data_IF_374401120255
#
_entry.id   IF_374401120255
#
_cell.length_a   1.000
_cell.length_b   1.000
_cell.length_c   1.000
_cell.angle_alpha   90.00
_cell.angle_beta   90.00
_cell.angle_gamma   90.00
#
_symmetry.space_group_name_H-M   'P 1'
#
loop_
_entity.id
_entity.type
_entity.pdbx_description
1 polymer ?
#
# COMPACT_ATOMS: atom_id res chain seq x y z
N UNK A 1 6.67 -10.53 10.81
CA UNK A 1 5.07 -10.21 10.67
C UNK A 1 4.58 -11.85 10.98
N UNK A 2 2.96 -11.61 11.47
CA UNK A 2 2.75 -12.94 11.61
C UNK A 2 1.47 -13.04 10.23
N UNK A 3 0.80 -14.15 10.15
CA UNK A 3 0.10 -14.67 9.02
C UNK A 3 -1.53 -15.21 9.65
N UNK A 4 -2.52 -14.61 9.23
CA UNK A 4 -3.59 -14.61 9.01
C UNK A 4 -4.25 -15.44 7.88
N UNK A 5 -5.02 -16.23 8.60
CA UNK A 5 -5.72 -17.60 7.38
C UNK A 5 -7.17 -16.74 6.85
N UNK A 6 -7.68 -16.59 5.65
CA UNK A 6 -8.75 -15.49 5.34
C UNK A 6 -9.94 -16.61 5.28
N UNK A 7 -9.24 -17.86 5.01
CA UNK A 7 -10.51 -18.55 5.66
C UNK A 7 -11.63 -18.45 6.91
N UNK A 8 -10.51 -18.31 7.58
CA UNK A 8 -10.79 -18.38 8.86
C UNK A 8 -11.53 -17.31 9.66
N UNK A 9 -11.06 -15.93 8.80
CA UNK A 9 -11.43 -15.05 9.08
C UNK A 9 -12.83 -15.24 8.50
N UNK A 10 -12.79 -15.25 7.61
CA UNK A 10 -14.50 -15.40 6.59
C UNK A 10 -15.43 -16.05 7.48
N UNK A 11 -14.68 -17.36 8.32
CA UNK A 11 -15.63 -18.31 9.42
C UNK A 11 -15.65 -17.47 10.75
N UNK A 12 -15.12 -16.20 10.71
CA UNK A 12 -15.45 -15.62 12.02
C UNK A 12 -14.91 -16.44 13.14
N UNK A 13 -13.43 -17.62 13.09
CA UNK A 13 -13.09 -18.26 14.35
C UNK A 13 -12.29 -17.65 14.61
N UNK A 14 -13.01 -17.68 16.28
CA UNK A 14 -12.45 -16.69 17.40
C UNK A 14 -10.74 -16.37 17.41
N UNK A 15 -10.25 -17.54 17.42
CA UNK A 15 -8.61 -17.14 17.57
C UNK A 15 -7.94 -16.81 16.41
N UNK A 16 -8.54 -17.03 15.39
CA UNK A 16 -8.07 -16.02 14.52
C UNK A 16 -8.19 -14.68 14.18
N UNK A 17 -9.53 -14.24 15.04
CA UNK A 17 -9.83 -12.93 14.58
C UNK A 17 -9.39 -12.28 15.80
N UNK A 18 -8.67 -12.75 16.82
CA UNK A 18 -7.58 -12.14 17.98
C UNK A 18 -6.30 -12.29 17.21
N UNK A 19 -5.60 -13.47 16.65
CA UNK A 19 -4.36 -13.14 15.77
C UNK A 19 -4.66 -11.64 14.95
N UNK A 20 -5.79 -11.47 13.88
CA UNK A 20 -6.04 -10.64 13.18
C UNK A 20 -5.84 -9.11 14.30
N UNK A 21 -6.60 -9.00 15.60
CA UNK A 21 -6.72 -8.06 16.10
C UNK A 21 -5.13 -7.70 16.15
N UNK A 22 -4.30 -8.63 17.20
CA UNK A 22 -3.31 -8.29 17.80
C UNK A 22 -2.60 -7.93 16.71
N UNK A 23 -2.52 -8.03 15.68
CA UNK A 23 -1.63 -7.86 14.24
C UNK A 23 -1.76 -6.25 14.17
N UNK A 24 -3.08 -5.94 13.74
CA UNK A 24 -3.66 -4.33 13.88
C UNK A 24 -3.09 -3.66 14.66
N UNK A 25 -3.29 -4.20 15.68
CA UNK A 25 -3.11 -3.08 17.11
C UNK A 25 -1.19 -3.31 17.83
N UNK A 26 -0.45 -4.16 16.94
CA UNK A 26 0.76 -3.98 17.20
C UNK A 26 1.69 -4.06 16.34
N UNK A 27 1.51 -4.42 15.44
CA UNK A 27 2.14 -4.17 14.25
C UNK A 27 2.12 -2.91 13.22
N UNK A 28 0.23 -3.18 12.72
CA UNK A 28 -0.50 -2.82 11.77
C UNK A 28 -0.09 -3.01 10.38
N UNK A 29 0.57 -3.97 10.22
CA UNK A 29 0.96 -5.11 9.01
C UNK A 29 1.21 -6.97 9.50
N UNK A 30 0.23 -7.56 8.51
CA UNK A 30 0.60 -8.56 8.63
C UNK A 30 0.08 -9.62 6.88
N UNK A 31 0.85 -10.43 6.89
CA UNK A 31 0.52 -11.62 5.69
C UNK A 31 -1.42 -11.72 5.71
N UNK A 32 -1.72 -11.78 4.78
CA UNK A 32 -3.06 -12.51 4.49
C UNK A 32 -2.99 -13.53 3.59
N UNK A 33 -3.20 -15.01 4.58
CA UNK A 33 -3.07 -16.50 3.30
C UNK A 33 -4.23 -16.48 2.60
N UNK A 34 -4.36 -16.54 1.36
CA UNK A 34 -5.15 -16.92 0.31
C UNK A 34 -5.45 -18.35 -0.20
N UNK A 35 -4.20 -18.89 0.43
CA UNK A 35 -3.88 -20.53 -0.56
C UNK A 35 -5.23 -21.32 -0.67
N UNK A 36 -6.36 -20.80 0.38
CA UNK A 36 -7.86 -21.56 1.08
C UNK A 36 -8.52 -21.60 -0.26
N UNK A 37 -9.58 -21.93 -0.87
CA UNK A 37 -10.55 -22.23 -1.81
C UNK A 37 -10.99 -20.81 -1.90
N UNK A 38 -11.96 -20.06 -0.28
CA UNK A 38 -11.95 -18.53 -0.63
C UNK A 38 -11.34 -17.62 -1.18
N UNK A 39 -9.47 -17.99 -1.24
CA UNK A 39 -9.04 -16.84 -1.95
C UNK A 39 -8.35 -17.42 -2.87
N UNK A 40 -8.74 -18.41 -3.34
CA UNK A 40 -7.72 -18.85 -5.22
C UNK A 40 -8.35 -18.13 -5.95
N UNK A 41 -9.60 -17.75 -6.27
CA UNK A 41 -9.92 -17.14 -7.38
C UNK A 41 -9.65 -15.70 -7.44
N UNK A 42 -9.43 -15.29 -6.09
CA UNK A 42 -8.78 -13.67 -6.48
C UNK A 42 -7.56 -13.77 -6.38
N UNK A 43 -6.80 -14.96 -5.92
CA UNK A 43 -4.97 -15.02 -6.30
C UNK A 43 -4.90 -15.08 -8.19
N UNK A 44 -5.90 -15.83 -8.82
CA UNK A 44 -5.99 -15.72 -10.48
C UNK A 44 -6.16 -14.65 -10.86
N UNK A 45 -7.04 -14.27 -10.35
CA UNK A 45 -7.47 -12.40 -11.18
C UNK A 45 -6.24 -11.77 -10.69
N UNK A 46 -5.33 -11.57 -9.73
CA UNK A 46 -4.57 -10.70 -9.22
C UNK A 46 -2.92 -11.12 -10.55
N UNK A 47 -2.96 -12.43 -10.57
CA UNK A 47 -2.25 -13.26 -11.26
C UNK A 47 -2.88 -12.42 -13.03
N UNK A 48 -3.74 -12.10 -13.00
CA UNK A 48 -4.26 -11.65 -14.73
C UNK A 48 -3.86 -10.72 -14.46
N UNK A 49 -4.10 -9.46 -13.40
CA UNK A 49 -4.23 -8.01 -13.01
C UNK A 49 -2.17 -7.98 -13.18
N UNK A 50 -1.45 -8.97 -13.15
CA UNK A 50 0.05 -8.95 -13.05
C UNK A 50 0.56 -8.83 -14.66
N UNK A 51 -0.30 -10.09 -15.60
CA UNK A 51 0.40 -10.22 -16.94
C UNK A 51 -0.12 -8.84 -17.57
N UNK A 52 -1.80 -8.20 -16.75
CA UNK A 52 -2.29 -6.95 -17.91
C UNK A 52 -1.40 -5.44 -17.56
N UNK A 53 -0.88 -5.28 -15.92
CA UNK A 53 0.63 -4.24 -16.04
C UNK A 53 1.76 -4.69 -16.59
N UNK A 54 2.26 -5.45 -16.97
CA UNK A 54 3.68 -5.87 -18.21
C UNK A 54 3.30 -5.49 -19.23
N UNK A 55 2.18 -5.85 -19.85
CA UNK A 55 1.77 -4.83 -20.82
C UNK A 55 1.62 -3.65 -21.20
N UNK A 56 0.75 -3.06 -20.16
CA UNK A 56 0.77 -1.44 -19.95
C UNK A 56 2.05 -0.84 -19.51
N UNK A 57 2.14 -1.42 -18.92
CA UNK A 57 4.09 -0.54 -18.80
C UNK A 57 5.00 -0.54 -19.54
N UNK A 58 5.49 -1.35 -20.18
CA UNK A 58 5.99 -1.89 -21.68
C UNK A 58 5.10 -0.87 -22.70
N UNK A 59 4.00 -0.31 -22.37
CA UNK A 59 3.77 0.58 -23.47
C UNK A 59 4.11 1.70 -24.36
N UNK A 60 4.39 2.63 -25.19
CA UNK A 60 5.16 3.76 -25.62
C UNK A 60 4.61 4.71 -24.79
N UNK A 61 5.43 5.00 -24.01
CA UNK A 61 5.26 6.55 -23.09
C UNK A 61 4.26 7.61 -23.80
N UNK A 62 3.74 8.05 -24.80
CA UNK A 62 2.87 8.17 -25.68
C UNK A 62 1.32 8.08 -25.49
N UNK A 63 1.25 6.70 -25.29
CA UNK A 63 -0.07 6.16 -25.23
C UNK A 63 -0.87 5.84 -23.10
N UNK A 64 0.83 6.23 -22.46
CA UNK A 64 0.84 6.05 -20.99
C UNK A 64 0.15 7.72 -20.79
N UNK A 65 0.54 8.37 -21.79
CA UNK A 65 0.21 9.83 -21.08
C UNK A 65 -1.67 10.57 -21.55
N UNK A 66 -1.57 10.11 -22.55
CA UNK A 66 -2.70 9.97 -23.78
C UNK A 66 -4.01 10.27 -22.25
N UNK A 67 -3.78 9.25 -21.09
CA UNK A 67 -4.66 8.55 -19.99
C UNK A 67 -3.88 9.36 -18.77
N UNK A 68 -3.08 10.41 -18.71
CA UNK A 68 -2.53 11.48 -17.41
C UNK A 68 -3.25 11.20 -16.30
N UNK A 69 -2.92 11.83 -15.12
CA UNK A 69 -3.59 11.74 -14.21
C UNK A 69 -4.74 12.88 -13.97
N UNK A 70 -6.07 11.99 -13.71
CA UNK A 70 -7.25 12.75 -14.08
C UNK A 70 -7.60 13.37 -12.82
N UNK A 71 -7.34 12.22 -12.05
CA UNK A 71 -7.78 13.07 -10.06
C UNK A 71 -6.67 12.06 -9.46
N UNK A 72 -6.91 12.16 -8.44
CA UNK A 72 -5.95 11.95 -7.00
C UNK A 72 -5.85 9.98 -7.27
N UNK A 73 -6.47 9.38 -7.85
CA UNK A 73 -6.98 8.42 -7.83
C UNK A 73 -7.30 7.66 -8.83
N UNK A 74 -7.39 7.89 -10.41
CA UNK A 74 -7.21 7.99 -11.43
C UNK A 74 -6.71 8.57 -12.27
N UNK A 75 -6.12 7.57 -13.21
CA UNK A 75 -5.03 8.40 -14.71
C UNK A 75 -3.48 7.16 -14.23
N UNK A 76 -2.34 7.86 -14.95
CA UNK A 76 -1.31 7.20 -14.94
C UNK A 76 -0.32 8.46 -14.44
N UNK A 77 0.73 8.19 -13.64
CA UNK A 77 1.71 8.96 -13.41
C UNK A 77 3.10 8.41 -13.35
N UNK A 78 3.89 9.45 -14.52
CA UNK A 78 5.25 8.82 -14.78
C UNK A 78 6.73 9.31 -13.56
N UNK A 79 7.61 8.20 -13.70
CA UNK A 79 8.43 8.27 -12.76
C UNK A 79 8.62 9.93 -12.77
N UNK A 80 9.63 9.71 -11.42
CA UNK A 80 9.55 11.10 -10.68
C UNK A 80 9.20 12.18 -10.40
N UNK A 81 7.42 11.69 -10.42
CA UNK A 81 6.12 12.91 -10.31
C UNK A 81 6.42 13.24 -8.59
N UNK A 82 6.93 12.34 -7.86
CA UNK A 82 7.53 12.76 -6.42
C UNK A 82 8.49 12.37 -5.99
N UNK A 83 8.54 12.73 -4.28
CA UNK A 83 9.67 13.03 -3.39
C UNK A 83 9.97 10.98 -3.63
N UNK A 84 11.25 10.85 -3.84
CA UNK A 84 11.84 9.25 -3.49
C UNK A 84 12.01 8.73 -2.00
N UNK A 85 12.34 7.67 -2.28
CA UNK A 85 12.63 6.77 -1.49
C UNK A 85 14.13 7.21 -0.26
N UNK A 86 14.84 7.78 -1.00
CA UNK A 86 16.05 8.50 -0.67
C UNK A 86 16.19 9.96 -0.32
N UNK A 87 16.60 10.48 0.68
CA UNK A 87 16.92 12.14 0.50
C UNK A 87 17.43 12.30 -0.68
N UNK A 88 16.32 13.92 -1.01
CA UNK A 88 17.17 14.21 -2.39
C UNK A 88 17.06 13.66 -3.69
N UNK A 89 16.14 12.48 -3.34
CA UNK A 89 15.56 11.52 -4.37
C UNK A 89 13.92 12.26 -5.09
N UNK A 90 13.80 11.61 -6.41
CA UNK A 90 12.40 11.78 -7.02
C UNK A 90 11.86 10.40 -6.47
N UNK A 91 10.36 9.91 -6.73
CA UNK A 91 10.21 8.52 -6.73
C UNK A 91 10.67 7.68 -8.21
N UNK A 92 11.07 6.51 -7.98
CA UNK A 92 11.66 5.86 -9.11
C UNK A 92 10.49 4.65 -9.10
N UNK A 93 9.56 5.40 -9.71
CA UNK A 93 8.28 4.30 -10.01
C UNK A 93 7.28 5.30 -11.03
N UNK A 94 7.09 4.54 -11.94
CA UNK A 94 5.59 4.90 -12.89
C UNK A 94 4.55 3.73 -12.13
N UNK A 95 3.37 4.79 -12.16
CA UNK A 95 1.75 4.14 -11.47
C UNK A 95 1.20 4.78 -12.44
N UNK A 96 0.19 3.34 -12.50
CA UNK A 96 -1.56 3.54 -12.99
C UNK A 96 -2.16 3.20 -12.05
N UNK A 97 -3.47 3.84 -11.62
CA UNK A 97 -4.49 3.95 -10.82
C UNK A 97 -5.69 3.50 -11.52
N UNK A 98 -6.91 3.38 -11.01
CA UNK A 98 -8.46 2.59 -11.57
C UNK A 98 -9.23 3.04 -10.17
N UNK A 99 -9.78 4.21 -10.06
CA UNK A 99 -10.81 4.67 -9.02
C UNK A 99 -12.10 3.18 -9.23
N UNK A 100 -12.06 2.45 -8.05
CA UNK A 100 -13.28 2.24 -7.35
C UNK A 100 -14.73 2.36 -8.21
N UNK A 101 -14.56 3.98 -7.78
CA UNK A 101 -15.74 4.45 -8.18
C UNK A 101 -16.03 4.97 -10.09
N UNK A 102 -14.99 4.66 -10.41
CA UNK A 102 -14.73 4.75 -12.10
C UNK A 102 -15.19 3.72 -12.54
N UNK A 103 -14.78 2.37 -12.34
CA UNK A 103 -15.05 1.40 -12.84
C UNK A 103 -16.65 0.61 -12.94
N UNK A 104 -17.41 1.30 -11.70
CA UNK A 104 -18.63 1.15 -11.43
C UNK A 104 -19.57 2.30 -11.96
N UNK A 105 -18.78 2.69 -13.05
CA UNK A 105 -19.74 3.75 -13.93
C UNK A 105 -20.25 2.71 -14.81
N UNK A 106 -21.54 3.26 -15.73
CA UNK A 106 -21.87 2.46 -16.62
C UNK A 106 -21.02 2.60 -17.85
N UNK A 107 -20.15 3.63 -18.17
CA UNK A 107 -19.07 3.88 -19.22
C UNK A 107 -17.77 4.44 -18.19
N UNK A 108 -17.01 3.34 -18.11
CA UNK A 108 -15.46 3.72 -17.10
C UNK A 108 -14.88 4.19 -18.25
N UNK A 109 -14.38 5.10 -17.53
CA UNK A 109 -12.81 5.44 -18.72
C UNK A 109 -11.74 5.21 -18.37
N UNK A 110 -11.20 4.68 -19.51
CA UNK A 110 -9.98 3.66 -19.73
C UNK A 110 -8.81 4.38 -20.64
N UNK A 111 -7.34 4.09 -20.45
CA UNK A 111 -6.62 4.55 -21.28
C UNK A 111 -7.24 3.79 -22.92
N UNK A 112 -6.89 4.16 -23.97
CA UNK A 112 -7.33 3.67 -25.00
C UNK A 112 -6.57 2.17 -25.25
N UNK A 113 -5.02 2.12 -25.06
CA UNK A 113 -4.32 0.51 -24.97
C UNK A 113 -5.24 -0.45 -24.11
N UNK A 114 -6.11 0.07 -22.87
CA UNK A 114 -6.80 -1.34 -22.18
C UNK A 114 -8.37 -0.96 -22.36
N UNK A 115 -9.04 -0.80 -23.66
CA UNK A 115 -10.35 -0.32 -23.90
C UNK A 115 -11.23 -1.89 -24.55
N UNK A 116 -10.14 -2.82 -24.46
CA UNK A 116 -10.80 -4.01 -24.96
C UNK A 116 -11.52 -4.36 -23.39
N UNK A 117 -13.05 -5.29 -23.83
CA UNK A 117 -13.53 -6.23 -22.84
C UNK A 117 -12.66 -6.95 -21.89
N UNK A 118 -11.61 -7.44 -22.36
CA UNK A 118 -11.16 -8.65 -21.25
C UNK A 118 -10.45 -7.45 -20.48
N UNK A 119 -9.24 -6.95 -20.64
CA UNK A 119 -8.79 -5.84 -20.12
C UNK A 119 -9.36 -5.23 -19.02
N UNK A 120 -10.39 -4.48 -19.30
CA UNK A 120 -11.95 -3.89 -18.26
C UNK A 120 -12.09 -4.97 -17.27
N UNK A 121 -11.90 -6.02 -17.79
CA UNK A 121 -12.79 -7.46 -16.90
C UNK A 121 -11.74 -7.82 -15.74
N UNK A 122 -10.64 -7.63 -16.28
CA UNK A 122 -9.63 -7.99 -15.22
C UNK A 122 -9.38 -6.79 -14.66
N UNK A 123 -9.58 -5.49 -14.21
CA UNK A 123 -9.63 -4.97 -13.82
C UNK A 123 -10.92 -4.52 -12.81
N UNK A 124 -12.01 -4.84 -13.53
CA UNK A 124 -13.14 -4.58 -12.69
C UNK A 124 -13.16 -6.37 -11.46
N UNK A 125 -12.51 -7.48 -11.97
CA UNK A 125 -12.50 -8.28 -10.97
C UNK A 125 -11.18 -7.92 -10.12
N UNK A 126 -10.29 -7.43 -9.99
CA UNK A 126 -9.42 -6.93 -9.05
C UNK A 126 -9.80 -6.07 -8.08
N UNK A 127 -10.10 -4.91 -8.26
CA UNK A 127 -10.96 -4.55 -8.01
C UNK A 127 -12.20 -4.92 -6.99
N UNK A 128 -13.11 -5.36 -7.38
CA UNK A 128 -14.01 -5.74 -6.51
C UNK A 128 -13.73 -7.36 -5.65
N UNK A 129 -12.49 -8.17 -6.18
CA UNK A 129 -11.96 -9.08 -5.53
C UNK A 129 -11.18 -7.99 -4.22
N UNK A 130 -10.80 -7.47 -4.63
CA UNK A 130 -9.75 -6.42 -3.46
C UNK A 130 -10.75 -6.03 -2.19
N UNK A 131 -11.80 -5.65 -2.61
CA UNK A 131 -12.88 -4.35 -2.52
C UNK A 131 -13.59 -5.61 -1.06
N UNK A 132 -13.82 -6.72 -1.70
CA UNK A 132 -14.56 -7.88 -0.83
C UNK A 132 -13.65 -8.16 0.32
N UNK A 133 -12.16 -9.19 -0.21
CA UNK A 133 -11.55 -9.36 0.84
C UNK A 133 -10.82 -8.05 1.87
N UNK A 134 -10.73 -7.12 1.80
CA UNK A 134 -10.75 -5.94 2.32
C UNK A 134 -12.11 -5.48 3.87
N UNK A 135 -13.06 -5.57 3.03
CA UNK A 135 -14.04 -5.38 3.64
C UNK A 135 -14.24 -6.77 4.71
N UNK A 136 -13.99 -7.93 3.87
CA UNK A 136 -14.22 -8.93 5.14
C UNK A 136 -12.76 -9.39 6.26
N UNK A 137 -11.85 -8.76 6.06
CA UNK A 137 -11.09 -8.21 7.31
C UNK A 137 -11.89 -6.95 8.20
N UNK A 138 -12.27 -6.63 7.45
CA UNK A 138 -12.67 -5.18 8.44
C UNK A 138 -13.89 -5.85 9.36
N UNK A 139 -14.86 -7.01 8.69
CA UNK A 139 -15.55 -7.44 9.11
C UNK A 139 -14.82 -8.34 10.98
N UNK A 140 -14.08 -9.08 10.03
CA UNK A 140 -13.23 -9.95 11.10
C UNK A 140 -13.14 -8.83 11.95
N UNK A 141 -12.32 -7.82 12.26
CA UNK A 141 -12.01 -6.74 13.35
C UNK A 141 -12.54 -6.13 13.86
N UNK A 142 -14.01 -5.86 13.34
CA UNK A 142 -15.20 -5.68 13.89
C UNK A 142 -15.68 -6.27 14.96
N UNK A 143 -15.65 -7.69 14.69
CA UNK A 143 -16.52 -8.56 15.67
C UNK A 143 -15.40 -9.28 16.57
N UNK A 144 -14.06 -9.07 16.33
CA UNK A 144 -13.03 -9.49 17.19
C UNK A 144 -13.28 -8.06 18.48
N UNK A 145 -13.32 -6.93 18.21
CA UNK A 145 -13.50 -5.50 19.07
C UNK A 145 -14.97 -5.77 19.66
N UNK A 146 -16.02 -6.55 19.25
CA UNK A 146 -17.15 -6.92 19.76
C UNK A 146 -18.24 -5.32 19.11
N UNK A 147 -17.82 -5.01 17.81
CA UNK A 147 -18.53 -3.70 17.36
C UNK A 147 -19.95 -4.15 16.78
N UNK A 148 -21.20 -3.13 17.19
CA UNK A 148 -22.51 -3.39 16.30
C UNK A 148 -23.24 -2.85 15.62
N UNK A 149 -23.71 -2.63 14.63
CA UNK A 149 -24.69 -1.51 13.97
C UNK A 149 -23.43 -0.75 13.44
N UNK A 150 -23.73 0.47 13.63
CA UNK A 150 -23.15 2.01 12.94
C UNK A 150 -21.60 1.65 13.59
N UNK A 151 -21.38 1.08 14.37
CA UNK A 151 -19.92 1.08 14.81
C UNK A 151 -18.94 0.11 14.28
N UNK A 152 -19.39 -0.81 13.26
CA UNK A 152 -18.27 -1.77 12.64
C UNK A 152 -18.25 -0.63 11.71
N UNK A 153 -16.88 -1.19 11.26
CA UNK A 153 -15.86 -0.39 10.45
C UNK A 153 -16.42 -1.10 8.55
N UNK A 154 -16.86 -2.06 8.73
CA UNK A 154 -17.16 -2.57 7.10
C UNK A 154 -17.98 -1.16 6.48
N UNK A 155 -18.74 -0.93 7.33
CA UNK A 155 -20.29 0.07 7.03
C UNK A 155 -20.11 1.53 6.94
N UNK A 156 -18.63 1.79 7.18
CA UNK A 156 -18.12 3.07 6.77
C UNK A 156 -17.62 3.05 5.28
N UNK A 157 -18.00 1.39 4.44
CA UNK A 157 -17.51 1.46 3.12
C UNK A 157 -18.80 0.99 2.04
N UNK A 158 -19.81 1.70 1.82
CA UNK A 158 -20.28 1.25 1.13
C UNK A 158 -19.93 1.21 -0.28
N UNK A 159 -20.57 0.32 -0.83
CA UNK A 159 -19.89 0.34 -2.12
C UNK A 159 -21.38 1.41 -3.11
N UNK A 160 -22.10 1.67 -2.80
CA UNK A 160 -23.33 2.99 -3.48
C UNK A 160 -23.20 3.60 -2.75
N UNK A 161 -21.85 4.46 -2.14
CA UNK A 161 -21.34 5.66 -1.70
C UNK A 161 -19.95 6.37 -1.76
N UNK A 162 -19.81 7.36 -2.72
CA UNK A 162 -18.72 8.00 -3.47
C UNK A 162 -17.27 7.81 -2.31
N UNK A 163 -16.34 7.21 -2.75
CA UNK A 163 -14.94 6.98 -2.02
C UNK A 163 -13.76 7.38 -3.16
N UNK A 164 -12.46 7.65 -2.11
CA UNK A 164 -11.46 7.31 -2.96
C UNK A 164 -10.82 6.05 -2.74
N UNK A 165 -11.48 5.04 -2.42
CA UNK A 165 -10.91 3.65 -3.28
C UNK A 165 -10.52 3.73 -4.47
N UNK A 166 -9.08 2.72 -4.41
CA UNK A 166 -8.40 2.62 -5.70
C UNK A 166 -7.44 1.47 -5.86
N UNK A 167 -7.56 1.16 -7.28
CA UNK A 167 -6.36 -0.26 -6.98
C UNK A 167 -5.12 1.02 -7.92
N UNK A 168 -3.84 0.57 -7.17
CA UNK A 168 -2.88 1.11 -7.73
C UNK A 168 -2.29 0.28 -8.41
N UNK A 169 -1.42 0.51 -9.64
CA UNK A 169 -0.35 -0.77 -10.28
C UNK A 169 1.09 0.02 -10.07
N UNK A 170 2.06 -0.27 -9.49
CA UNK A 170 3.26 0.16 -9.42
C UNK A 170 4.60 -0.38 -10.35
N UNK A 171 4.67 -0.15 -11.10
CA UNK A 171 6.08 -0.28 -11.79
C UNK A 171 7.00 0.42 -11.46
N UNK A 172 7.94 -0.37 -10.60
CA UNK A 172 9.32 0.27 -10.11
C UNK A 172 10.66 0.12 -11.53
N UNK A 173 11.17 1.00 -11.78
CA UNK A 173 12.52 0.96 -12.45
C UNK A 173 13.45 0.39 -11.70
N UNK A 174 14.15 -0.22 -12.97
CA UNK A 174 15.63 -0.20 -12.25
C UNK A 174 16.39 0.60 -12.57
N UNK A 175 17.08 1.33 -11.25
CA UNK A 175 17.76 2.67 -10.51
C UNK A 175 19.14 2.14 -9.70
N UNK A 176 20.29 2.65 -9.72
CA UNK A 176 21.33 3.04 -9.08
C UNK A 176 21.28 3.64 -8.07
N UNK A 177 21.28 3.47 -6.85
CA UNK A 177 20.63 4.27 -5.22
C UNK A 177 22.19 5.29 -5.60
N UNK A 178 23.33 4.99 -5.82
CA UNK A 178 24.62 5.76 -5.83
C UNK A 178 24.35 7.07 -6.79
N UNK A 179 23.91 6.50 -8.02
CA UNK A 179 24.00 7.49 -9.36
C UNK A 179 22.51 7.98 -9.67
N UNK A 180 21.59 7.39 -9.45
CA UNK A 180 19.86 8.07 -9.75
C UNK A 180 19.59 8.69 -9.31
N UNK A 181 18.24 9.89 -9.34
CA UNK A 181 18.59 10.72 -8.49
C UNK A 181 16.55 10.42 -8.39
N UNK A 182 16.26 8.75 -9.11
CA UNK A 182 14.65 8.90 -9.49
C UNK A 182 14.90 7.37 -8.31
N UNK A 183 14.33 7.34 -7.02
CA UNK A 183 14.98 5.25 -6.34
C UNK A 183 13.63 5.64 -5.27
N UNK A 184 12.37 4.42 -5.72
CA UNK A 184 11.49 3.71 -4.97
C UNK A 184 10.40 4.89 -4.49
N UNK A 185 9.94 4.34 -3.26
CA UNK A 185 8.81 5.63 -2.94
C UNK A 185 9.15 5.45 -1.72
N UNK A 186 8.83 7.32 -1.06
CA UNK A 186 8.98 7.71 0.16
C UNK A 186 8.68 7.16 1.58
N UNK A 187 9.39 6.97 2.28
CA UNK A 187 8.45 6.89 3.82
C UNK A 187 7.20 7.54 4.05
N UNK A 188 6.11 7.01 4.40
CA UNK A 188 5.08 7.19 4.83
C UNK A 188 4.44 6.46 5.63
N UNK A 189 3.15 6.73 6.16
CA UNK A 189 1.49 5.77 6.49
C UNK A 189 0.59 6.18 5.43
N UNK A 190 -0.12 5.25 4.94
CA UNK A 190 -1.16 4.85 4.29
C UNK A 190 -2.82 6.25 4.81
N UNK A 191 -3.65 6.84 3.52
CA UNK A 191 -4.71 7.30 3.78
C UNK A 191 -5.33 6.36 4.30
N UNK A 192 -5.34 5.19 3.46
CA UNK A 192 -7.02 4.28 3.85
C UNK A 192 -6.65 3.91 5.00
N UNK A 193 -8.23 2.94 4.81
CA UNK A 193 -8.33 2.02 6.36
C UNK A 193 -7.72 1.19 6.14
N UNK A 194 -7.80 -0.05 5.40
CA UNK A 194 -6.52 -0.75 4.83
C UNK A 194 -5.99 -1.06 3.73
N UNK A 195 -4.99 -1.09 3.44
CA UNK A 195 -4.17 -1.23 2.05
C UNK A 195 -3.98 -2.93 2.07
N UNK A 196 -4.06 -3.47 0.66
CA UNK A 196 -3.96 -4.82 -0.03
C UNK A 196 -3.22 -4.63 -0.75
N UNK A 197 -1.67 -5.52 -0.71
CA UNK A 197 -0.66 -5.27 -1.65
C UNK A 197 -0.04 -6.44 -1.97
N UNK A 198 0.31 -6.57 -3.39
CA UNK A 198 0.69 -7.46 -4.09
C UNK A 198 1.77 -7.83 -4.67
N UNK A 199 3.11 -7.91 -4.53
CA UNK A 199 4.77 -7.35 -4.78
C UNK A 199 5.22 -9.14 -4.84
N UNK A 200 5.75 -9.44 -5.34
CA UNK A 200 6.69 -10.75 -6.03
C UNK A 200 7.95 -10.62 -5.62
N UNK A 201 8.34 -9.61 -5.80
CA UNK A 201 10.10 -8.66 -5.37
C UNK A 201 10.62 -8.48 -4.48
N UNK A 202 11.41 -8.52 -3.40
CA UNK A 202 11.92 -7.59 -2.78
C UNK A 202 11.73 -5.63 -2.90
N UNK A 203 11.84 -5.15 -1.48
CA UNK A 203 11.60 -3.92 -1.59
C UNK A 203 10.99 -3.27 -0.48
N UNK A 204 10.03 -3.38 -0.54
CA UNK A 204 9.10 -3.12 0.82
C UNK A 204 9.74 -2.69 2.07
N UNK A 205 9.89 -1.84 2.61
CA UNK A 205 10.51 -1.74 4.16
C UNK A 205 9.35 -1.00 4.96
N UNK A 206 9.15 -1.48 5.58
CA UNK A 206 8.36 -1.46 7.18
C UNK A 206 9.45 -1.06 8.54
N UNK A 207 8.78 0.11 9.36
CA UNK A 207 9.02 0.38 10.78
C UNK A 207 8.40 0.17 11.57
N UNK A 208 8.60 -1.11 12.51
CA UNK A 208 8.00 -1.36 13.38
C UNK A 208 7.71 -0.70 14.82
N UNK A 209 6.63 -0.63 15.70
CA UNK A 209 6.57 0.46 16.58
C UNK A 209 7.10 0.17 17.47
N UNK A 210 7.67 1.06 18.12
CA UNK A 210 9.09 1.12 18.97
C UNK A 210 10.27 0.88 18.34
N UNK A 211 10.75 0.76 17.32
CA UNK A 211 11.53 0.85 16.39
C UNK A 211 11.86 2.05 15.60
N UNK A 212 13.36 2.53 15.76
CA UNK A 212 14.22 3.44 14.58
C UNK A 212 14.71 2.74 13.39
N UNK A 213 14.73 1.26 13.23
CA UNK A 213 15.20 0.65 11.89
C UNK A 213 14.22 0.18 11.27
N UNK A 214 14.04 0.27 9.70
CA UNK A 214 13.50 -0.35 8.76
C UNK A 214 13.97 -1.74 8.24
N UNK A 215 12.97 -2.56 8.87
CA UNK A 215 13.01 -3.78 7.93
C UNK A 215 12.45 -3.95 6.70
N UNK A 216 13.31 -5.11 6.19
CA UNK A 216 12.54 -5.25 4.49
C UNK A 216 11.01 -6.85 5.07
N UNK A 217 10.06 -6.49 4.34
CA UNK A 217 9.36 -7.39 4.18
C UNK A 217 9.57 -8.25 3.24
N UNK A 218 9.62 -9.89 3.47
CA UNK A 218 9.70 -10.50 2.23
C UNK A 218 8.36 -11.05 1.52
N UNK A 219 8.32 -11.36 0.27
CA UNK A 219 7.41 -11.43 -0.12
C UNK A 219 7.48 -12.83 -0.13
N UNK A 220 5.37 -13.61 0.00
CA UNK A 220 4.99 -14.62 0.26
C UNK A 220 4.17 -15.14 -0.39
N UNK A 221 4.22 -16.35 -1.59
CA UNK A 221 3.17 -16.48 -2.57
C UNK A 221 2.45 -17.19 -1.98
N UNK A 222 1.31 -16.75 -2.53
CA UNK A 222 -0.50 -16.89 -2.12
C UNK A 222 -0.93 -16.13 -1.09
N UNK A 223 0.18 -15.39 -0.89
CA UNK A 223 -0.42 -14.29 0.54
C UNK A 223 -0.34 -12.66 0.02
N UNK A 224 -1.55 -11.79 0.01
CA UNK A 224 -0.81 -10.13 0.21
C UNK A 224 -0.70 -9.32 2.01
N UNK A 225 0.01 -8.71 1.21
CA UNK A 225 0.34 -8.20 2.41
C UNK A 225 -0.65 -7.00 2.94
N UNK A 226 -1.26 -6.97 4.24
CA UNK A 226 -2.38 -5.95 4.70
C UNK A 226 -1.46 -5.32 5.67
N UNK A 227 -2.00 -4.16 5.40
CA UNK A 227 -1.72 -3.11 6.71
C UNK A 227 -2.54 -2.21 6.54
N UNK A 228 -2.80 -1.34 7.77
CA UNK A 228 -3.83 -0.35 8.55
C UNK A 228 -2.96 0.95 8.11
N UNK A 229 -4.39 1.63 7.34
CA UNK A 229 -3.61 3.24 7.21
C UNK A 229 -4.40 3.86 8.45
N UNK A 230 -4.24 5.54 8.15
CA UNK A 230 -4.82 6.31 9.01
C UNK A 230 -6.17 6.52 9.36
N UNK A 231 -7.03 6.14 8.35
CA UNK A 231 -8.76 6.67 8.69
C UNK A 231 -8.56 5.14 9.24
N UNK A 232 -8.44 3.86 9.35
CA UNK A 232 -8.83 3.19 10.59
C UNK A 232 -8.17 3.38 12.03
N UNK A 233 -6.71 3.84 12.04
CA UNK A 233 -6.76 3.96 13.10
C UNK A 233 -6.82 5.05 13.96
N UNK A 234 -7.89 6.21 13.15
CA UNK A 234 -8.79 7.04 13.49
C UNK A 234 -10.36 6.88 14.41
N UNK A 235 -10.51 6.09 13.24
CA UNK A 235 -11.94 5.85 13.70
C UNK A 235 -11.99 4.49 14.50
N UNK A 236 -10.47 3.80 14.91
CA UNK A 236 -10.51 2.88 16.44
C UNK A 236 -10.19 3.68 17.24
N UNK A 237 -10.26 5.28 17.56
CA UNK A 237 -9.70 5.67 18.83
C UNK A 237 -7.96 5.57 18.89
N UNK A 238 -7.27 5.36 17.63
CA UNK A 238 -6.10 5.05 17.84
C UNK A 238 -5.18 3.77 18.55
N UNK A 239 -6.17 2.96 18.47
CA UNK A 239 -5.71 1.75 19.41
C UNK A 239 -5.06 0.61 18.12
N UNK A 240 -5.44 1.44 16.43
CA UNK A 240 -4.66 0.07 15.73
C UNK A 240 -3.38 1.26 14.92
N UNK A 241 -2.25 0.26 14.53
CA UNK A 241 -1.27 1.10 14.31
C UNK A 241 -1.36 1.12 12.87
N UNK A 242 -1.22 2.52 12.14
CA UNK A 242 -0.94 2.71 10.96
C UNK A 242 0.90 3.10 10.65
N UNK A 243 1.76 2.01 10.26
CA UNK A 243 2.97 1.99 10.66
C UNK A 243 3.66 2.67 9.44
N UNK A 244 4.88 2.93 9.81
CA UNK A 244 5.70 3.71 8.72
C UNK A 244 5.75 2.87 7.91
N UNK A 245 6.06 2.57 6.25
CA UNK A 245 6.79 2.11 5.43
C UNK A 245 7.24 3.02 3.98
N UNK A 246 8.40 1.86 3.21
CA UNK A 246 8.43 2.71 2.37
C UNK A 246 9.22 1.42 1.34
N UNK A 247 9.49 2.38 0.05
CA UNK A 247 9.98 0.86 -1.13
C UNK A 247 11.44 1.54 -1.30
N UNK A 248 12.76 0.54 -1.29
CA UNK A 248 13.62 0.95 -2.13
C UNK A 248 13.98 -0.10 -2.70
N UNK A 249 15.15 0.26 -3.54
CA UNK A 249 15.69 -0.55 -4.64
C UNK A 249 16.39 -2.04 -3.67
N UNK A 250 15.92 -3.55 -3.94
CA UNK A 250 16.43 -4.37 -3.31
C UNK A 250 17.52 -5.08 -4.46
N UNK A 251 16.82 -5.47 -5.51
CA UNK A 251 17.77 -5.37 -6.93
C UNK A 251 17.95 -4.36 -7.57
N UNK A 252 18.88 -3.48 -7.46
CA UNK A 252 18.77 -2.46 -8.75
C UNK A 252 19.13 -2.16 -9.84
N UNK A 253 18.89 -3.81 -10.23
CA UNK A 253 19.45 -4.09 -11.79
C UNK A 253 17.87 -4.53 -12.42
N UNK A 254 16.93 -4.35 -11.75
CA UNK A 254 15.59 -5.43 -11.67
C UNK A 254 14.82 -4.45 -12.01
N UNK A 255 13.48 -5.11 -12.27
CA UNK A 255 12.19 -4.13 -12.63
C UNK A 255 11.46 -4.92 -11.27
N UNK A 256 10.68 -3.92 -10.59
CA UNK A 256 9.81 -4.32 -9.82
C UNK A 256 8.42 -4.38 -9.58
N UNK A 257 7.36 -4.73 -9.69
CA UNK A 257 5.92 -4.79 -10.01
C UNK A 257 5.27 -5.20 -8.47
N UNK A 258 4.32 -3.66 -8.37
CA UNK A 258 3.06 -4.20 -7.25
C UNK A 258 1.92 -3.67 -7.25
N UNK A 259 0.90 -4.27 -6.69
CA UNK A 259 -0.68 -4.01 -7.07
C UNK A 259 -1.18 -3.79 -5.47
N UNK A 260 -1.50 -2.64 -5.47
CA UNK A 260 -2.44 -2.14 -4.34
C UNK A 260 -3.48 -1.61 -4.03
N UNK A 261 -4.48 -2.62 -3.35
CA UNK A 261 -5.84 -1.91 -3.59
C UNK A 261 -5.63 -0.80 -2.19
N UNK A 262 -5.93 0.41 -2.07
CA UNK A 262 -6.38 1.22 -1.08
C UNK A 262 -7.90 1.20 -0.60
N UNK A 263 -8.35 0.50 -0.02
CA UNK A 263 -9.83 0.86 0.85
C UNK A 263 -9.84 1.80 1.62
N UNK A 264 -10.54 2.76 1.21
CA UNK A 264 -11.11 3.94 1.85
C UNK A 264 -12.63 4.15 2.26
N UNK A 265 -12.42 4.94 3.37
CA UNK A 265 -14.07 4.95 3.73
C UNK A 265 -14.73 5.59 2.62
N UNK A 266 -15.94 5.54 2.99
CA UNK A 266 -17.18 6.85 2.10
C UNK A 266 -16.45 8.40 2.15
N UNK A 267 -16.83 9.25 1.50
CA UNK A 267 -15.79 10.63 1.60
C UNK A 267 -16.49 11.50 2.83
N UNK A 268 -17.68 11.33 3.22
CA UNK A 268 -18.37 11.64 4.42
C UNK A 268 -17.88 11.39 5.76
N UNK A 269 -17.02 10.25 5.99
CA UNK A 269 -16.93 9.39 7.23
C UNK A 269 -16.48 10.25 8.08
N UNK A 270 -16.91 10.45 8.92
CA UNK A 270 -15.96 11.39 9.83
C UNK A 270 -15.16 11.01 11.04
N UNK A 271 -14.18 11.10 11.59
CA UNK A 271 -13.23 10.80 12.67
C UNK A 271 -12.15 12.14 12.89
N UNK A 272 -11.65 12.06 13.99
CA UNK A 272 -10.50 12.60 14.58
C UNK A 272 -9.14 12.10 14.02
N UNK A 273 -8.67 13.19 13.85
CA UNK A 273 -7.21 12.89 12.97
C UNK A 273 -6.12 13.03 14.09
N UNK A 274 -4.74 12.83 13.85
CA UNK A 274 -3.86 12.77 14.68
C UNK A 274 -3.73 14.33 15.78
N UNK A 275 -3.96 15.50 14.79
CA UNK A 275 -3.88 17.07 15.68
C UNK A 275 -5.38 17.27 16.10
N UNK A 276 -5.97 16.13 16.60
CA UNK A 276 -7.26 16.01 17.50
C UNK A 276 -8.41 17.36 16.48
N UNK A 277 -8.55 17.09 15.29
CA UNK A 277 -9.11 17.75 14.15
C UNK A 277 -10.32 16.80 13.78
N UNK A 278 -11.66 16.81 13.91
CA UNK A 278 -12.42 16.51 13.57
C UNK A 278 -13.12 16.90 11.78
N UNK A 279 -12.65 15.90 10.79
CA UNK A 279 -12.56 15.75 9.16
C UNK A 279 -13.37 14.71 9.02
N UNK A 280 -13.80 14.76 7.51
CA UNK A 280 -13.94 13.60 6.74
C UNK A 280 -12.86 13.43 6.12
N UNK A 281 -13.36 11.78 5.59
CA UNK A 281 -11.94 11.33 5.21
C UNK A 281 -11.71 11.70 3.98
N UNK A 282 -12.93 12.33 3.15
CA UNK A 282 -12.25 13.24 1.77
C UNK A 282 -11.12 14.36 1.85
N UNK A 283 -11.84 15.37 3.18
CA UNK A 283 -10.94 16.04 3.55
C UNK A 283 -9.20 15.53 3.80
N UNK A 284 -9.14 14.40 4.70
CA UNK A 284 -8.45 14.05 4.98
C UNK A 284 -7.31 13.52 3.63
N UNK A 285 -7.98 12.59 2.96
CA UNK A 285 -7.46 12.00 1.19
C UNK A 285 -6.68 13.48 1.34
N UNK A 286 -7.73 14.69 0.37
CA UNK A 286 -6.70 15.18 -0.31
C UNK A 286 -5.57 16.52 0.32
N UNK A 287 -5.96 16.16 1.83
CA UNK A 287 -4.73 17.38 2.40
C UNK A 287 -3.43 16.27 2.56
N UNK A 288 -3.64 15.14 2.54
CA UNK A 288 -2.32 14.24 2.52
C UNK A 288 -1.54 14.01 1.28
N UNK A 289 -3.02 13.20 0.57
CA UNK A 289 -2.90 13.60 -0.77
C UNK A 289 -1.72 15.02 -1.79
N UNK A 290 -2.12 16.05 -1.17
CA UNK A 290 -1.58 17.12 -1.99
C UNK A 290 -0.28 17.33 -1.28
N UNK A 291 -0.26 17.05 0.35
CA UNK A 291 1.69 16.77 0.76
C UNK A 291 2.15 15.67 -0.16
N UNK A 292 1.97 14.93 -0.32
CA UNK A 292 2.49 13.29 -0.88
C UNK A 292 3.13 13.93 -2.19
N UNK A 293 2.32 14.65 -3.05
CA UNK A 293 3.07 15.91 -3.78
C UNK A 293 3.67 16.74 -3.92
N UNK A 294 3.51 17.20 -2.51
CA UNK A 294 4.67 18.88 -2.43
C UNK A 294 6.28 18.41 -2.82
N UNK A 295 6.73 19.27 -2.57
CA UNK A 295 8.17 19.02 -2.35
C UNK A 295 8.83 19.39 -1.13
N UNK A 296 9.68 18.69 -0.99
CA UNK A 296 10.74 18.48 0.46
C UNK A 296 10.63 19.56 1.82
N UNK A 297 10.55 20.42 1.38
CA UNK A 297 10.71 22.17 1.77
C UNK A 297 9.44 22.22 2.05
N UNK A 298 8.23 21.78 1.86
CA UNK A 298 7.02 21.95 2.01
C UNK A 298 6.32 21.10 2.91
N UNK A 299 6.66 19.86 2.37
CA UNK A 299 6.71 18.37 3.67
C UNK A 299 7.30 18.90 4.73
N UNK A 300 8.33 19.57 4.99
CA UNK A 300 9.01 20.07 6.35
C UNK A 300 8.06 20.86 6.91
N UNK A 301 7.42 22.22 6.54
CA UNK A 301 6.91 22.47 7.09
C UNK A 301 5.01 22.18 7.64
N UNK A 302 4.72 20.79 6.90
CA UNK A 302 3.31 20.32 7.46
C UNK A 302 3.52 19.59 8.64
N UNK A 303 2.84 19.31 9.77
CA UNK A 303 2.89 18.59 10.79
C UNK A 303 3.25 17.14 10.69
N UNK A 304 4.22 16.62 10.85
CA UNK A 304 4.91 15.22 11.37
C UNK A 304 3.71 14.34 11.12
N UNK A 305 2.66 14.33 11.86
CA UNK A 305 1.41 13.79 11.89
C UNK A 305 0.93 13.61 10.35
N UNK A 306 0.79 14.58 9.49
CA UNK A 306 0.35 14.56 8.11
C UNK A 306 0.71 13.48 7.33
N UNK A 307 2.64 13.78 7.02
CA UNK A 307 3.02 12.43 6.55
C UNK A 307 2.81 10.83 7.30
N UNK A 308 2.77 11.34 8.65
CA UNK A 308 3.49 9.90 9.59
C UNK A 308 2.10 8.86 9.95
N UNK A 309 1.18 9.72 10.14
CA UNK A 309 -0.24 9.51 10.34
C UNK A 309 0.11 9.43 12.22
N UNK A 310 0.41 10.40 12.65
CA UNK A 310 0.70 11.04 14.23
C UNK A 310 2.12 10.30 14.87
N UNK A 311 2.63 9.86 14.11
CA UNK A 311 3.82 9.17 14.52
C UNK A 311 4.91 9.93 14.65
N UNK A 312 6.09 10.18 15.18
CA UNK A 312 7.51 10.92 15.14
C UNK A 312 8.48 10.91 14.21
N UNK A 313 9.20 11.56 13.45
CA UNK A 313 9.49 10.97 12.14
C UNK A 313 11.37 11.13 12.79
N UNK A 314 11.74 10.73 14.22
CA UNK A 314 12.85 11.01 14.82
C UNK A 314 13.14 9.57 14.29
N UNK A 315 14.54 9.27 13.61
CA UNK A 315 15.39 8.27 12.55
C UNK A 315 16.04 8.67 12.02
N UNK A 316 16.81 8.48 11.97
CA UNK A 316 18.45 7.87 11.72
C UNK A 316 18.42 6.82 10.31
N UNK A 317 18.27 7.78 9.53
CA UNK A 317 18.25 6.46 8.56
C UNK A 317 18.92 5.64 8.07
N UNK A 318 18.90 4.58 8.21
CA UNK A 318 19.55 3.13 7.57
C UNK A 318 18.88 2.69 6.45
N UNK A 319 19.94 2.57 5.46
CA UNK A 319 19.42 2.20 4.09
C UNK A 319 19.31 0.71 3.71
N UNK A 320 19.91 -0.16 4.40
CA UNK A 320 19.92 -1.35 4.80
C UNK A 320 19.76 -2.34 6.13
N UNK A 321 18.24 -2.12 6.89
CA UNK A 321 17.74 -2.87 7.35
C UNK A 321 18.00 -4.55 6.88
N UNK A 322 18.43 -5.05 8.16
CA UNK A 322 18.40 -6.99 7.88
C UNK A 322 16.65 -6.98 7.50
N UNK A 323 16.30 -8.41 7.09
CA UNK A 323 14.82 -8.61 6.87
C UNK A 323 14.58 -9.08 8.39
N UNK A 324 13.05 -8.70 8.36
CA UNK A 324 12.41 -8.70 9.77
C UNK A 324 12.25 -10.31 9.88
N UNK A 325 13.14 -10.88 10.51
CA UNK A 325 13.07 -12.72 10.76
C UNK A 325 11.63 -12.94 10.83
N UNK A 326 11.18 -13.59 9.82
CA UNK A 326 10.10 -14.25 10.58
C UNK A 326 10.52 -15.48 11.24
N UNK A 327 10.12 -15.51 12.83
CA UNK A 327 10.30 -16.76 13.29
C UNK A 327 9.06 -18.04 12.89
N UNK A 328 9.94 -18.90 12.57
CA UNK A 328 9.38 -20.24 11.68
C UNK A 328 9.62 -19.99 9.72
N UNK A 329 10.60 -19.86 9.62
CA UNK A 329 11.06 -20.59 8.47
C UNK A 329 11.38 -22.16 8.66
N UNK A 330 10.54 -23.16 8.27
CA UNK A 330 11.41 -24.59 7.91
C UNK A 330 12.60 -24.55 6.79
N UNK A 331 13.36 -25.22 7.11
CA UNK A 331 14.34 -25.30 5.91
C UNK A 331 13.94 -25.13 4.35
N UNK A 332 13.95 -24.22 3.49
CA UNK A 332 13.93 -24.55 2.29
C UNK A 332 15.32 -24.18 1.72
N UNK A 333 16.02 -24.76 0.98
CA UNK A 333 17.29 -24.50 0.56
C UNK A 333 16.97 -23.25 -0.77
N UNK A 334 17.14 -22.01 -0.35
CA UNK A 334 17.35 -20.72 -1.21
C UNK A 334 18.56 -20.52 -1.78
N UNK A 335 19.13 -20.96 -2.70
CA UNK A 335 20.07 -20.18 -3.22
C UNK A 335 20.20 -18.76 -2.94
N UNK A 336 20.71 -18.10 -1.82
CA UNK A 336 21.33 -16.99 -1.46
C UNK A 336 20.82 -15.75 -2.16
N UNK A 337 20.26 -15.01 -2.08
CA UNK A 337 20.51 -13.77 -3.06
C UNK A 337 21.77 -12.94 -2.96
N UNK A 338 22.52 -12.91 -4.24
CA UNK A 338 24.13 -12.76 -4.23
C UNK A 338 23.60 -10.97 -3.16
N UNK A 339 24.59 -10.69 -2.07
CA UNK A 339 24.64 -10.00 -1.32
C UNK A 339 24.64 -8.44 -2.44
N UNK A 340 23.51 -7.76 -1.87
CA UNK A 340 23.80 -6.29 -2.50
C UNK A 340 25.09 -5.76 -2.25
N UNK A 341 25.84 -4.85 -2.95
CA UNK A 341 26.54 -4.03 -2.42
C UNK A 341 26.59 -3.12 -1.06
N UNK A 342 27.43 -3.45 -0.20
CA UNK A 342 27.18 -2.45 0.73
C UNK A 342 27.54 -1.11 0.54
N UNK A 343 27.04 0.11 0.31
CA UNK A 343 27.11 1.03 0.18
C UNK A 343 27.54 1.77 0.83
N UNK A 344 29.10 1.83 0.90
CA UNK A 344 29.43 2.84 2.36
C UNK A 344 28.82 4.47 2.07
N UNK A 345 28.44 5.41 3.21
CA UNK A 345 27.87 6.64 3.18
C UNK A 345 29.46 6.70 3.18
N UNK A 346 30.08 7.85 2.32
CA UNK A 346 30.97 8.91 2.29
C UNK A 346 30.26 10.17 2.53
N UNK A 347 30.27 10.99 4.06
CA UNK A 347 29.88 11.52 4.59
C UNK A 347 30.99 12.57 3.91
N UNK A 348 30.35 13.67 2.88
CA UNK A 348 30.61 14.82 2.49
C UNK A 348 30.26 15.63 3.26
N UNK A 349 31.34 16.18 4.16
CA UNK A 349 31.39 17.23 4.97
C UNK A 349 31.40 18.76 3.90
N UNK A 350 30.68 19.25 3.64
CA UNK A 350 30.22 20.69 2.55
C UNK A 350 31.36 21.94 4.01
N UNK A 351 32.16 22.42 3.38
CA UNK A 351 33.02 23.48 3.46
C UNK A 351 32.34 24.83 2.70
#
# INVERSE_FOLDING_TARGET
>A
METVDFGRVLSQEPAELEILLRCCQEQGFFYLDLNGLDGSRFLDDQQKTLGLMHRYFESPMEAKNEFGLITAHLGYEPVGSRTGGLPNTRDGYEMFKVSRDEIQRKDPKFPQILQNDTDKGILKNAISGSNIVTKAVLSGLSSAMGLVGAARYENAHRNDRPSTSTLAMMHYVPADPIKDSQIGHQKHTDISSLTLLFAEEWGLQIRPPGTKEFGFVAPKKGCAIINVGDSLRFASGHTMMSCIHRVVPFNPEEHRYSIAYFLRAENETMFTDSEGRYVTAGQWHDEKFYLFKATPDIQALAPPSMLYGGMTADEEWTPYAQPVATAHASEVPVDGPKQAPVVKETLVEAH
#
